data_IF_437041190756
#
_entry.id   IF_437041190756
#
_cell.length_a   1.000
_cell.length_b   1.000
_cell.length_c   1.000
_cell.angle_alpha   90.00
_cell.angle_beta   90.00
_cell.angle_gamma   90.00
#
_symmetry.space_group_name_H-M   'P 1'
#
loop_
_entity.id
_entity.type
_entity.pdbx_description
1 polymer ?
#
# COMPACT_ATOMS: atom_id res chain seq x y z
N UNK A 1 20.19 -1.82 -6.92
CA UNK A 1 18.76 -1.94 -7.73
C UNK A 1 18.92 -0.81 -8.45
N UNK A 2 19.22 0.49 -8.09
CA UNK A 2 19.18 1.53 -9.22
C UNK A 2 20.08 1.31 -10.53
N UNK A 3 21.01 0.43 -10.41
CA UNK A 3 21.83 0.08 -11.93
C UNK A 3 20.54 -0.49 -12.59
N UNK A 4 19.67 -1.97 -11.85
CA UNK A 4 19.14 -2.40 -12.98
C UNK A 4 18.17 -1.69 -13.29
N UNK A 5 17.50 -0.94 -12.68
CA UNK A 5 16.13 -0.10 -13.13
C UNK A 5 16.46 0.68 -13.70
N UNK A 6 17.42 1.30 -13.66
CA UNK A 6 18.22 2.39 -14.88
C UNK A 6 18.59 1.48 -16.86
N UNK A 7 18.73 0.16 -16.25
CA UNK A 7 18.83 -0.52 -17.82
C UNK A 7 17.46 -0.81 -18.01
N UNK A 8 16.13 -1.02 -17.44
CA UNK A 8 14.98 -0.75 -17.85
C UNK A 8 14.87 0.31 -18.79
N UNK A 9 14.78 1.29 -18.01
CA UNK A 9 15.08 2.53 -18.91
C UNK A 9 15.55 2.99 -20.42
N UNK A 10 16.88 2.42 -20.30
CA UNK A 10 17.67 2.30 -21.28
C UNK A 10 17.09 1.81 -23.08
N UNK A 11 15.68 1.19 -22.56
CA UNK A 11 15.25 0.85 -23.85
C UNK A 11 14.10 1.45 -24.46
N UNK A 12 14.08 2.74 -24.57
CA UNK A 12 13.55 3.67 -25.66
C UNK A 12 13.91 3.11 -26.64
N UNK A 13 13.69 2.07 -27.67
CA UNK A 13 13.71 2.34 -28.97
C UNK A 13 12.83 3.34 -29.69
N UNK A 14 13.73 4.46 -30.43
CA UNK A 14 12.81 5.03 -31.60
C UNK A 14 12.19 4.16 -32.77
N UNK A 15 10.71 4.19 -32.64
CA UNK A 15 10.27 3.32 -33.93
C UNK A 15 10.46 4.39 -35.24
N UNK A 16 11.62 3.09 -35.88
CA UNK A 16 11.66 3.49 -37.29
C UNK A 16 11.38 3.81 -38.16
N UNK A 17 10.23 4.47 -38.92
CA UNK A 17 9.90 4.68 -40.06
C UNK A 17 10.48 4.04 -41.05
N UNK A 18 10.15 3.00 -41.44
CA UNK A 18 10.16 2.61 -42.73
C UNK A 18 9.49 2.65 -43.94
N UNK A 19 9.78 2.81 -45.26
CA UNK A 19 8.36 3.16 -45.85
C UNK A 19 8.11 2.33 -46.50
N UNK A 20 6.41 2.23 -47.22
CA UNK A 20 5.57 1.58 -47.90
C UNK A 20 5.92 1.17 -48.92
N UNK A 21 5.45 -0.02 -49.27
CA UNK A 21 5.18 -0.54 -50.40
C UNK A 21 3.56 -0.70 -50.64
N UNK A 22 2.85 0.33 -51.66
CA UNK A 22 2.16 0.03 -52.42
C UNK A 22 1.46 -1.01 -53.04
N UNK A 23 0.39 -1.53 -52.93
CA UNK A 23 0.15 -2.63 -53.89
C UNK A 23 -1.47 -2.68 -53.44
N UNK A 24 -2.53 -2.38 -54.97
CA UNK A 24 -3.82 -2.25 -55.30
C UNK A 24 -4.11 -3.93 -55.46
N UNK A 25 -5.03 -4.22 -54.99
CA UNK A 25 -5.90 -5.22 -55.73
C UNK A 25 -7.49 -4.99 -55.51
N UNK A 26 -8.30 -4.97 -56.15
CA UNK A 26 -10.00 -4.87 -56.59
C UNK A 26 -10.92 -6.18 -56.61
N UNK A 27 -11.37 -6.79 -56.01
CA UNK A 27 -12.31 -6.90 -56.46
C UNK A 27 -14.08 -7.37 -55.71
N UNK A 28 -15.22 -6.73 -56.22
CA UNK A 28 -16.13 -6.57 -56.49
C UNK A 28 -17.04 -8.06 -55.89
N UNK A 29 -18.36 -7.92 -55.30
CA UNK A 29 -19.38 -8.87 -55.45
C UNK A 29 -20.17 -9.00 -53.98
N UNK A 30 -21.30 -8.62 -53.63
CA UNK A 30 -22.25 -8.20 -54.17
C UNK A 30 -23.30 -9.43 -52.80
N UNK A 31 -24.56 -8.34 -52.25
CA UNK A 31 -25.72 -9.06 -51.93
C UNK A 31 -26.44 -9.75 -50.48
N UNK A 32 -26.89 -9.34 -49.44
CA UNK A 32 -28.12 -9.05 -49.56
C UNK A 32 -28.80 -8.98 -48.07
N UNK A 33 -29.00 -8.30 -47.45
CA UNK A 33 -30.17 -7.97 -46.61
C UNK A 33 -30.98 -9.12 -46.78
N UNK A 34 -31.92 -9.50 -45.17
CA UNK A 34 -33.38 -9.05 -45.07
C UNK A 34 -33.45 -8.65 -43.82
N UNK A 35 -34.02 -7.35 -43.39
CA UNK A 35 -35.12 -7.29 -42.44
C UNK A 35 -35.61 -8.40 -41.63
N UNK A 36 -35.72 -8.61 -40.27
CA UNK A 36 -37.03 -9.36 -39.64
C UNK A 36 -37.25 -8.43 -38.48
N UNK A 37 -38.20 -7.28 -37.90
CA UNK A 37 -39.30 -7.18 -37.36
C UNK A 37 -38.42 -7.47 -35.41
N UNK A 38 -38.92 -6.54 -34.83
CA UNK A 38 -38.94 -6.84 -33.46
C UNK A 38 -40.35 -6.86 -33.13
N UNK A 39 -40.87 -8.28 -32.30
CA UNK A 39 -41.96 -7.72 -31.62
C UNK A 39 -42.68 -7.38 -30.13
N UNK A 40 -43.30 -6.68 -30.13
CA UNK A 40 -43.69 -5.47 -29.09
C UNK A 40 -44.43 -6.07 -27.78
N UNK A 41 -43.75 -5.97 -26.69
CA UNK A 41 -43.93 -5.98 -25.18
C UNK A 41 -45.56 -5.14 -24.72
N UNK A 42 -46.59 -6.27 -24.23
CA UNK A 42 -47.86 -5.74 -23.55
C UNK A 42 -47.84 -4.96 -22.38
N UNK A 43 -48.55 -4.53 -21.50
CA UNK A 43 -48.60 -3.61 -20.71
C UNK A 43 -48.68 -4.12 -19.64
N UNK A 44 -48.16 -3.63 -18.27
CA UNK A 44 -48.52 -4.31 -16.76
C UNK A 44 -49.85 -3.11 -16.24
N UNK A 45 -50.49 -4.04 -15.72
CA UNK A 45 -51.51 -3.67 -14.63
C UNK A 45 -51.41 -2.69 -13.54
N UNK A 46 -52.24 -1.40 -13.58
CA UNK A 46 -51.89 -0.61 -12.02
C UNK A 46 -52.60 -1.76 -10.76
N UNK A 47 -51.74 -0.75 -9.70
CA UNK A 47 -52.75 -1.40 -8.23
C UNK A 47 -52.24 -0.40 -7.46
N UNK A 48 -53.56 0.05 -6.94
CA UNK A 48 -54.11 0.96 -6.05
C UNK A 48 -53.37 1.16 -4.90
N UNK A 49 -53.02 2.66 -4.82
CA UNK A 49 -52.63 3.19 -3.37
C UNK A 49 -53.96 2.64 -1.96
N UNK A 50 -53.44 2.28 -1.03
CA UNK A 50 -54.68 2.97 -0.11
C UNK A 50 -53.72 4.16 0.94
N UNK A 51 -54.13 5.19 1.14
CA UNK A 51 -54.11 6.28 2.04
C UNK A 51 -54.37 6.39 3.72
N UNK A 52 -53.40 6.99 4.08
CA UNK A 52 -53.96 7.16 5.57
C UNK A 52 -52.59 6.33 6.76
N UNK A 53 -52.01 7.33 7.46
CA UNK A 53 -51.90 6.99 8.95
C UNK A 53 -51.55 8.10 9.46
N UNK A 54 -52.45 8.73 10.04
CA UNK A 54 -52.24 9.95 10.89
C UNK A 54 -50.47 10.30 11.50
N UNK A 55 -50.54 12.09 11.28
CA UNK A 55 -49.12 12.69 12.43
C UNK A 55 -49.03 12.37 13.27
N UNK A 56 -48.17 12.15 14.22
CA UNK A 56 -47.52 12.12 15.15
C UNK A 56 -47.14 13.49 15.77
N UNK A 57 -47.39 14.48 16.91
CA UNK A 57 -46.66 15.64 17.41
C UNK A 57 -45.54 15.62 17.85
N UNK A 58 -44.84 16.82 18.01
CA UNK A 58 -43.32 17.03 17.95
C UNK A 58 -43.57 17.01 19.62
N UNK A 59 -42.38 16.11 20.63
CA UNK A 59 -42.47 16.35 21.89
C UNK A 59 -41.43 17.46 21.92
N UNK A 60 -41.41 17.98 23.90
CA UNK A 60 -41.19 19.54 24.16
C UNK A 60 -39.45 19.50 24.20
N UNK A 61 -39.19 20.85 23.59
CA UNK A 61 -37.37 21.31 23.91
C UNK A 61 -37.21 21.14 25.35
N UNK A 62 -35.85 20.34 25.70
CA UNK A 62 -35.29 20.44 26.91
C UNK A 62 -34.92 21.73 27.30
N UNK A 63 -35.11 22.74 27.90
CA UNK A 63 -34.46 23.82 28.27
C UNK A 63 -32.48 23.52 28.45
N UNK A 64 -31.92 24.02 28.06
CA UNK A 64 -30.57 24.33 28.19
C UNK A 64 -30.46 25.59 29.82
N UNK A 65 -30.24 25.01 30.54
CA UNK A 65 -29.76 26.31 31.54
C UNK A 65 -28.38 26.46 31.57
N UNK A 66 -28.17 27.70 31.45
CA UNK A 66 -26.19 28.34 31.65
C UNK A 66 -25.57 28.15 32.58
N UNK A 67 -24.66 27.31 32.00
CA UNK A 67 -23.11 27.53 32.65
C UNK A 67 -23.14 29.11 33.49
N UNK A 68 -22.21 28.87 34.31
CA UNK A 68 -21.44 30.08 34.81
C UNK A 68 -20.18 30.53 34.39
N UNK A 69 -20.12 31.92 33.90
CA UNK A 69 -18.95 32.07 33.08
C UNK A 69 -18.07 32.73 34.58
N UNK A 70 -17.04 32.48 34.66
CA UNK A 70 -15.71 32.60 35.20
C UNK A 70 -14.85 34.12 34.15
N UNK A 71 -15.58 35.14 34.88
CA UNK A 71 -14.42 36.53 34.72
C UNK A 71 -13.52 36.36 35.49
N UNK A 72 -12.39 36.56 34.82
CA UNK A 72 -10.87 36.81 35.91
C UNK A 72 -9.91 37.33 34.76
N UNK A 73 -9.78 38.42 34.70
CA UNK A 73 -8.75 39.38 34.03
C UNK A 73 -7.13 38.88 34.07
N UNK A 74 -6.24 38.22 33.45
CA UNK A 74 -4.99 38.33 34.04
C UNK A 74 -4.08 39.07 32.77
N UNK A 75 -3.81 39.99 32.93
CA UNK A 75 -2.73 40.87 32.47
C UNK A 75 -1.38 39.80 33.22
N UNK A 76 -0.64 39.33 31.82
CA UNK A 76 0.54 39.30 31.62
C UNK A 76 0.87 39.47 30.14
N UNK A 77 2.31 40.65 29.94
CA UNK A 77 2.35 41.23 29.25
C UNK A 77 3.66 39.65 28.80
N UNK A 78 3.75 39.39 27.99
CA UNK A 78 4.95 37.49 27.03
C UNK A 78 5.42 38.75 26.47
N UNK A 79 6.74 39.02 25.99
CA UNK A 79 7.63 39.37 25.29
C UNK A 79 7.70 38.73 24.18
N UNK A 80 7.67 39.21 23.03
CA UNK A 80 7.80 38.25 21.29
C UNK A 80 9.33 37.44 22.07
N UNK A 81 9.16 36.19 22.07
CA UNK A 81 10.00 35.27 21.76
C UNK A 81 10.62 34.96 20.21
N UNK A 82 12.41 35.63 20.11
CA UNK A 82 13.27 35.36 18.81
C UNK A 82 12.29 34.15 18.10
N UNK A 83 12.17 34.37 16.54
CA UNK A 83 12.46 33.54 16.05
C UNK A 83 14.05 32.72 15.96
N UNK A 84 14.34 31.33 15.81
CA UNK A 84 15.84 30.71 15.59
C UNK A 84 15.89 31.22 13.97
N UNK A 85 16.84 31.34 13.65
CA UNK A 85 17.70 31.74 12.30
C UNK A 85 18.21 30.54 11.87
N UNK A 86 17.36 30.52 10.43
CA UNK A 86 17.78 28.82 9.70
C UNK A 86 19.02 28.42 9.71
N UNK A 87 19.35 27.50 10.01
CA UNK A 87 20.79 26.64 10.20
C UNK A 87 21.08 26.10 9.01
N UNK A 88 21.95 26.46 8.33
CA UNK A 88 22.10 25.86 6.92
C UNK A 88 22.43 24.77 6.73
N UNK A 89 21.35 24.16 5.85
CA UNK A 89 21.88 22.68 5.94
C UNK A 89 23.06 22.61 4.72
N UNK A 90 24.03 21.56 5.34
CA UNK A 90 25.00 21.33 4.07
C UNK A 90 24.11 20.48 3.21
N UNK A 91 24.71 20.51 2.05
CA UNK A 91 24.06 19.54 1.16
C UNK A 91 25.26 18.11 1.30
N UNK A 92 24.47 17.48 1.08
CA UNK A 92 25.14 16.16 1.75
C UNK A 92 25.63 15.51 -0.12
N UNK A 93 26.84 15.72 -0.17
CA UNK A 93 27.29 14.83 -1.20
C UNK A 93 26.60 13.73 -2.09
N UNK A 94 26.65 13.54 -3.36
CA UNK A 94 25.77 12.75 -3.76
C UNK A 94 26.81 11.34 -3.86
N UNK A 95 26.92 10.83 -2.85
CA UNK A 95 27.37 9.15 -3.08
C UNK A 95 26.02 8.06 -2.77
N UNK A 96 26.10 7.47 -3.78
CA UNK A 96 25.04 6.18 -4.05
C UNK A 96 25.05 5.84 -2.36
N UNK A 97 24.03 6.29 -1.86
CA UNK A 97 23.56 5.18 -0.71
C UNK A 97 22.99 4.10 -1.26
N UNK A 98 23.51 3.10 -0.69
CA UNK A 98 22.86 1.42 -0.36
C UNK A 98 22.45 2.02 1.16
N UNK A 99 21.09 2.12 0.70
CA UNK A 99 20.01 2.35 1.99
C UNK A 99 20.11 1.18 2.78
N UNK A 100 21.17 0.70 3.78
CA UNK A 100 20.55 -0.51 4.71
C UNK A 100 19.59 0.13 5.78
N UNK A 101 18.37 -1.19 5.82
CA UNK A 101 17.74 -0.99 6.80
C UNK A 101 18.07 0.03 7.83
N UNK A 102 17.47 1.04 8.03
CA UNK A 102 18.02 1.65 9.85
C UNK A 102 17.93 0.76 10.68
N UNK A 103 19.01 0.46 11.40
CA UNK A 103 19.15 -0.25 12.48
C UNK A 103 18.20 -0.36 13.43
N UNK A 104 17.58 0.44 13.76
CA UNK A 104 16.02 0.93 14.56
C UNK A 104 15.27 -0.01 13.87
N UNK A 105 14.92 -1.13 12.84
CA UNK A 105 13.94 -1.34 12.21
C UNK A 105 13.08 -2.63 11.96
N UNK A 106 13.71 -3.23 13.49
CA UNK A 106 12.52 -4.27 14.41
C UNK A 106 13.06 -4.15 15.46
N UNK A 107 11.69 -3.96 15.95
CA UNK A 107 11.35 -2.92 17.35
C UNK A 107 11.99 -4.03 18.52
N UNK A 108 12.43 -3.12 19.26
CA UNK A 108 13.57 -3.60 20.63
C UNK A 108 12.47 -4.49 21.46
N UNK A 109 11.01 -4.49 20.96
CA UNK A 109 10.07 -5.93 21.52
C UNK A 109 10.82 -7.13 21.08
N UNK A 110 10.54 -6.87 19.58
CA UNK A 110 11.12 -8.67 19.11
C UNK A 110 12.55 -8.96 19.51
N UNK A 111 13.13 -8.30 19.68
CA UNK A 111 14.68 -8.51 19.84
C UNK A 111 14.28 -8.79 21.07
N UNK A 112 13.85 -8.23 22.35
CA UNK A 112 12.95 -8.61 23.91
C UNK A 112 12.74 -9.83 24.09
N UNK A 113 12.48 -10.65 22.90
CA UNK A 113 11.46 -12.05 23.03
C UNK A 113 13.01 -12.80 22.27
N UNK A 114 13.86 -12.60 22.30
CA UNK A 114 15.16 -13.52 21.45
C UNK A 114 16.11 -12.93 22.60
N UNK A 115 16.27 -12.28 23.46
CA UNK A 115 17.50 -11.32 24.31
C UNK A 115 17.80 -12.90 25.49
N UNK A 116 16.95 -13.35 25.76
CA UNK A 116 17.22 -14.60 26.53
C UNK A 116 18.10 -15.60 25.42
N UNK A 117 18.44 -16.71 26.33
CA UNK A 117 18.79 -17.85 25.62
C UNK A 117 17.28 -18.57 24.91
N UNK A 118 17.91 -19.22 23.43
CA UNK A 118 16.99 -19.38 22.82
C UNK A 118 17.15 -21.25 23.41
N UNK A 119 16.01 -21.16 23.70
CA UNK A 119 15.95 -23.00 23.90
C UNK A 119 14.28 -23.17 23.13
N UNK A 120 14.51 -24.73 22.50
CA UNK A 120 13.79 -24.75 21.29
C UNK A 120 12.12 -25.04 22.33
N UNK A 121 12.29 -25.35 23.46
CA UNK A 121 11.09 -25.74 24.41
C UNK A 121 10.47 -24.26 24.75
N UNK A 122 10.76 -23.27 24.62
CA UNK A 122 9.87 -21.91 25.05
C UNK A 122 9.99 -21.47 23.35
N UNK A 123 10.60 -21.56 22.62
CA UNK A 123 10.52 -21.10 20.83
C UNK A 123 8.84 -20.68 20.87
N UNK A 124 8.42 -21.59 21.05
CA UNK A 124 7.10 -21.49 20.36
C UNK A 124 5.75 -20.47 21.20
N UNK A 125 6.11 -20.48 22.23
CA UNK A 125 5.54 -19.54 23.30
C UNK A 125 5.93 -17.73 22.51
N UNK A 126 7.57 -18.13 22.12
CA UNK A 126 8.26 -16.85 21.77
C UNK A 126 8.01 -16.21 20.58
N UNK A 127 7.86 -17.37 19.39
CA UNK A 127 6.95 -16.75 18.13
C UNK A 127 5.66 -16.88 18.36
N UNK A 128 4.70 -17.32 19.39
CA UNK A 128 3.40 -17.12 19.48
C UNK A 128 3.24 -15.43 19.96
N UNK A 129 3.75 -14.46 20.86
CA UNK A 129 4.38 -13.37 21.17
C UNK A 129 4.93 -12.48 20.31
N UNK A 130 5.35 -13.27 19.04
CA UNK A 130 5.85 -12.31 18.03
C UNK A 130 5.01 -12.55 16.77
N UNK A 131 3.39 -12.53 17.01
CA UNK A 131 2.31 -12.86 16.10
C UNK A 131 2.77 -13.40 15.23
N UNK A 132 3.44 -14.26 14.90
CA UNK A 132 3.82 -15.66 14.01
C UNK A 132 2.48 -16.60 13.49
N UNK A 133 1.40 -16.52 14.70
CA UNK A 133 0.12 -17.38 14.75
C UNK A 133 0.35 -18.86 15.29
N UNK A 134 -0.52 -19.58 15.43
CA UNK A 134 -0.10 -21.30 15.96
C UNK A 134 0.38 -21.95 15.18
N UNK A 135 0.02 -22.04 14.21
CA UNK A 135 0.16 -23.08 12.84
C UNK A 135 1.89 -22.83 12.28
N UNK A 136 2.20 -21.13 12.49
CA UNK A 136 3.24 -21.25 11.81
C UNK A 136 4.45 -21.23 12.85
N UNK A 137 4.03 -21.29 14.33
CA UNK A 137 5.16 -21.26 15.72
C UNK A 137 5.34 -22.93 15.99
N UNK A 138 4.21 -23.38 15.71
CA UNK A 138 4.22 -25.10 15.69
C UNK A 138 5.27 -25.68 14.38
N UNK A 139 4.83 -25.18 13.21
CA UNK A 139 6.04 -25.48 12.41
C UNK A 139 7.32 -25.37 12.42
N UNK A 140 7.61 -23.74 12.14
CA UNK A 140 9.17 -23.21 12.55
C UNK A 140 9.68 -24.00 13.99
N UNK A 141 9.05 -24.22 15.06
CA UNK A 141 9.38 -25.10 15.93
C UNK A 141 9.84 -26.33 15.70
N UNK A 142 9.10 -27.06 14.77
CA UNK A 142 9.39 -28.55 14.85
C UNK A 142 10.68 -28.59 13.78
N UNK A 143 10.46 -28.06 12.78
CA UNK A 143 12.00 -28.08 11.76
C UNK A 143 13.21 -27.20 12.28
N UNK A 144 13.08 -26.72 13.27
CA UNK A 144 14.09 -25.97 13.97
C UNK A 144 14.46 -27.35 14.63
N UNK A 145 13.91 -28.42 15.65
CA UNK A 145 14.01 -29.24 16.08
C UNK A 145 14.56 -30.20 15.29
N UNK A 146 14.17 -30.42 14.35
CA UNK A 146 15.06 -31.45 13.25
C UNK A 146 15.85 -30.81 12.84
N UNK A 147 15.86 -30.13 12.69
CA UNK A 147 17.41 -29.66 11.92
C UNK A 147 18.45 -29.59 13.02
N UNK A 148 18.28 -28.95 14.03
CA UNK A 148 19.48 -29.18 15.64
C UNK A 148 19.45 -30.60 15.41
N UNK A 149 18.71 -31.82 15.81
CA UNK A 149 18.93 -32.91 15.88
C UNK A 149 19.97 -33.55 14.98
N UNK A 150 19.59 -32.79 13.24
CA UNK A 150 20.51 -33.36 12.10
C UNK A 150 22.15 -32.96 12.30
N UNK A 151 22.21 -31.37 12.59
CA UNK A 151 23.32 -30.89 12.89
C UNK A 151 24.65 -30.97 14.23
N UNK A 152 23.46 -31.46 15.23
CA UNK A 152 24.30 -31.55 16.78
C UNK A 152 24.01 -29.86 17.22
N UNK A 153 23.27 -29.40 17.11
CA UNK A 153 23.08 -27.86 17.45
C UNK A 153 22.84 -27.66 18.72
N UNK A 154 23.52 -27.58 19.43
CA UNK A 154 22.94 -27.24 21.02
C UNK A 154 23.31 -25.90 21.70
N UNK A 155 24.05 -25.30 21.19
CA UNK A 155 24.20 -23.64 21.74
C UNK A 155 23.02 -22.82 21.56
N UNK A 156 23.02 -21.89 21.97
CA UNK A 156 21.91 -20.40 21.52
C UNK A 156 22.61 -19.97 20.12
N UNK A 157 24.02 -20.25 20.28
CA UNK A 157 24.33 -19.24 18.68
C UNK A 157 24.40 -20.13 17.52
N UNK A 158 24.13 -21.60 18.01
CA UNK A 158 24.11 -22.44 16.58
C UNK A 158 22.41 -22.52 16.31
N UNK A 159 21.67 -22.33 17.66
CA UNK A 159 20.26 -22.35 17.00
C UNK A 159 19.55 -21.12 16.60
N UNK A 160 19.91 -20.27 17.17
CA UNK A 160 19.94 -19.10 15.68
C UNK A 160 20.15 -18.52 14.80
N UNK A 161 21.87 -19.28 14.39
CA UNK A 161 22.20 -19.40 13.39
C UNK A 161 20.96 -20.42 12.53
N UNK A 162 20.51 -21.52 12.55
CA UNK A 162 19.70 -22.68 11.78
C UNK A 162 18.00 -21.81 11.98
N UNK A 163 17.79 -21.00 12.71
CA UNK A 163 16.33 -20.40 12.65
C UNK A 163 16.50 -19.47 11.63
N UNK A 164 17.53 -18.71 11.55
CA UNK A 164 17.37 -17.48 10.72
C UNK A 164 17.47 -18.00 9.49
N UNK A 165 18.48 -19.20 9.19
CA UNK A 165 18.49 -20.01 7.68
C UNK A 165 16.81 -20.48 7.25
N UNK A 166 16.42 -20.85 8.48
CA UNK A 166 14.65 -21.51 8.29
C UNK A 166 13.94 -20.75 7.83
N UNK A 167 14.07 -19.73 8.56
CA UNK A 167 13.00 -17.85 8.12
C UNK A 167 13.62 -17.50 6.94
N UNK A 168 14.84 -17.64 6.64
CA UNK A 168 15.28 -16.90 5.03
C UNK A 168 14.79 -17.86 4.00
N UNK A 169 14.66 -19.15 3.92
CA UNK A 169 14.20 -20.06 3.39
C UNK A 169 12.81 -20.20 3.30
N UNK A 170 12.21 -19.69 4.19
CA UNK A 170 10.50 -19.79 4.34
C UNK A 170 9.68 -18.75 3.84
N UNK A 171 10.58 -17.53 3.64
CA UNK A 171 10.52 -15.92 3.37
C UNK A 171 11.06 -15.71 1.99
N UNK A 172 11.62 -16.44 1.77
CA UNK A 172 12.35 -16.29 0.33
C UNK A 172 11.45 -16.76 -1.24
N UNK A 173 11.03 -15.67 -1.51
CA UNK A 173 10.10 -15.87 -3.03
C UNK A 173 11.37 -15.14 -4.22
N UNK A 174 10.81 -14.90 -5.37
CA UNK A 174 11.30 -14.43 -6.62
C UNK A 174 10.07 -13.31 -7.19
N UNK A 175 9.31 -13.06 -6.09
CA UNK A 175 7.84 -12.07 -6.84
C UNK A 175 8.22 -10.79 -5.62
N UNK A 176 9.32 -10.51 -5.14
CA UNK A 176 9.52 -9.66 -4.10
C UNK A 176 9.67 -7.94 -4.83
N UNK A 177 9.76 -8.32 -6.31
CA UNK A 177 10.20 -6.50 -6.67
C UNK A 177 8.68 -5.92 -7.25
N UNK A 178 8.82 -4.93 -7.53
CA UNK A 178 7.69 -4.10 -8.09
C UNK A 178 7.85 -4.74 -10.02
N UNK A 179 6.38 -5.06 -10.19
CA UNK A 179 6.72 -5.12 -11.74
C UNK A 179 6.67 -4.20 -12.69
N UNK A 180 8.42 -3.84 -13.20
CA UNK A 180 8.23 -2.78 -14.06
C UNK A 180 8.59 -3.23 -15.26
N UNK A 181 8.18 -4.63 -15.62
CA UNK A 181 8.69 -5.75 -16.72
C UNK A 181 8.17 -5.34 -17.95
N UNK A 182 6.95 -5.27 -18.26
CA UNK A 182 6.38 -5.42 -19.40
C UNK A 182 6.52 -4.18 -20.26
N UNK A 183 7.49 -2.97 -20.06
CA UNK A 183 8.01 -2.14 -21.06
C UNK A 183 6.75 -0.94 -21.44
N UNK A 184 5.95 -1.15 -21.16
CA UNK A 184 4.71 -0.46 -21.08
C UNK A 184 4.71 0.69 -20.31
N UNK A 185 4.66 2.24 -20.78
CA UNK A 185 4.75 3.22 -19.73
C UNK A 185 2.86 3.82 -19.90
N UNK A 186 3.04 4.32 -19.02
CA UNK A 186 3.16 4.49 -17.05
C UNK A 186 3.04 3.30 -16.79
N UNK A 187 3.65 2.77 -15.73
CA UNK A 187 3.35 1.73 -14.79
C UNK A 187 2.35 2.38 -13.88
N UNK A 188 1.11 1.68 -13.96
CA UNK A 188 0.00 2.00 -12.86
C UNK A 188 -0.08 0.88 -11.43
N UNK A 189 0.36 2.18 -10.25
CA UNK A 189 0.03 1.40 -8.76
C UNK A 189 -1.38 1.33 -8.45
N UNK A 190 -1.96 0.85 -8.37
CA UNK A 190 -3.26 0.80 -7.43
C UNK A 190 -3.02 0.49 -5.78
N UNK A 191 -2.89 1.61 -4.99
CA UNK A 191 -2.90 1.19 -3.67
C UNK A 191 -4.30 1.37 -3.04
N UNK A 192 -4.63 0.21 -2.33
CA UNK A 192 -5.40 0.05 -1.39
C UNK A 192 -5.39 -0.21 0.24
N UNK A 193 -6.23 -0.34 1.25
CA UNK A 193 -5.92 -0.81 2.68
C UNK A 193 -6.91 -0.13 3.54
N UNK A 194 -6.67 -0.27 4.36
CA UNK A 194 -7.77 0.15 5.40
C UNK A 194 -7.29 1.60 5.77
N UNK A 195 -8.02 2.51 6.38
CA UNK A 195 -8.18 3.92 6.77
C UNK A 195 -7.11 3.78 7.82
N UNK A 196 -6.10 5.03 7.98
CA UNK A 196 -5.29 4.63 8.99
C UNK A 196 -4.09 3.65 9.10
N UNK A 197 -4.02 3.09 8.30
CA UNK A 197 -3.04 1.87 7.75
C UNK A 197 -1.55 2.38 7.22
N UNK A 198 -1.28 3.49 6.56
CA UNK A 198 -0.29 4.63 6.40
C UNK A 198 -0.71 4.93 4.71
N UNK A 199 -1.38 4.60 3.86
CA UNK A 199 -1.65 4.46 1.96
C UNK A 199 -0.76 5.96 1.89
N UNK A 200 -1.35 7.03 2.37
CA UNK A 200 -1.19 8.43 1.13
C UNK A 200 0.38 8.46 2.00
N UNK A 201 0.75 8.24 2.91
CA UNK A 201 2.27 8.20 3.58
C UNK A 201 2.94 6.86 2.45
N UNK A 202 2.54 5.99 2.59
CA UNK A 202 3.59 5.39 1.73
C UNK A 202 3.71 5.47 0.20
N UNK A 203 2.86 6.02 -0.35
CA UNK A 203 2.59 6.75 -1.69
C UNK A 203 3.65 7.86 -1.74
N UNK A 204 3.68 8.67 -0.45
CA UNK A 204 4.57 9.73 -0.46
C UNK A 204 5.94 9.38 -0.63
N UNK A 205 5.76 8.04 0.51
CA UNK A 205 8.04 7.84 0.52
C UNK A 205 8.08 6.96 -0.42
N UNK A 206 7.23 6.13 -1.46
CA UNK A 206 7.40 5.82 -2.57
C UNK A 206 7.68 6.25 -3.77
N UNK A 207 6.69 7.61 -3.77
CA UNK A 207 6.97 8.56 -4.92
C UNK A 207 8.16 9.24 -4.87
N UNK A 208 9.04 9.33 -3.64
CA UNK A 208 10.24 9.97 -2.93
C UNK A 208 10.96 9.36 -3.36
N UNK A 209 11.18 7.53 -3.02
CA UNK A 209 12.62 6.52 -3.76
C UNK A 209 12.41 7.15 -5.21
N UNK A 210 10.74 6.69 -5.64
CA UNK A 210 11.04 6.57 -7.36
C UNK A 210 11.49 7.69 -7.90
N UNK A 211 11.78 9.23 -7.45
CA UNK A 211 12.11 10.34 -7.93
C UNK A 211 13.56 10.43 -7.80
N UNK A 212 14.00 10.41 -6.09
CA UNK A 212 15.45 9.97 -6.50
C UNK A 212 15.86 8.57 -7.39
N UNK A 213 15.59 8.15 -7.74
CA UNK A 213 15.68 6.82 -8.78
C UNK A 213 15.76 7.60 -10.23
N UNK A 214 15.29 9.22 -10.21
CA UNK A 214 15.17 9.72 -11.54
C UNK A 214 13.95 9.21 -12.61
N UNK A 215 12.43 8.61 -11.60
CA UNK A 215 11.74 8.17 -12.45
C UNK A 215 11.05 9.26 -12.04
N UNK A 216 10.27 9.49 -13.66
CA UNK A 216 8.77 10.27 -13.61
C UNK A 216 7.45 10.02 -12.90
N UNK A 217 7.24 10.87 -12.09
CA UNK A 217 6.08 10.27 -10.66
C UNK A 217 5.13 11.32 -11.09
N UNK A 218 3.77 10.47 -11.56
CA UNK A 218 2.12 11.07 -11.26
C UNK A 218 1.43 10.61 -9.82
N UNK A 219 0.90 11.27 -9.32
CA UNK A 219 -0.04 11.09 -7.82
C UNK A 219 -1.45 11.17 -8.43
N UNK A 220 -2.10 10.38 -8.01
CA UNK A 220 -3.64 10.47 -8.09
C UNK A 220 -4.28 10.40 -7.02
N UNK A 221 -4.99 11.89 -6.33
CA UNK A 221 -5.74 11.56 -5.01
C UNK A 221 -7.40 11.09 -5.43
N UNK A 222 -7.76 9.88 -5.22
CA UNK A 222 -8.75 9.11 -5.56
C UNK A 222 -9.41 8.80 -3.96
N UNK A 223 -8.47 9.11 -3.04
CA UNK A 223 -9.27 9.58 -1.91
C UNK A 223 -10.06 10.57 -1.51
N UNK A 224 -11.35 10.67 -2.42
CA UNK A 224 -11.82 11.98 -2.87
C UNK A 224 -12.51 12.48 -2.02
N UNK A 225 -13.40 11.97 -0.60
CA UNK A 225 -13.96 11.74 0.47
C UNK A 225 -13.58 12.81 1.79
N UNK A 226 -12.02 12.40 1.24
CA UNK A 226 -11.44 12.95 2.78
C UNK A 226 -10.29 14.01 2.13
N UNK A 227 -11.01 15.50 2.59
CA UNK A 227 -10.61 16.22 1.55
C UNK A 227 -8.69 16.16 2.47
N UNK A 228 -8.46 15.90 3.96
CA UNK A 228 -7.42 15.96 4.22
C UNK A 228 -6.37 15.35 3.53
N UNK A 229 -6.82 14.03 3.65
CA UNK A 229 -5.98 12.88 2.62
C UNK A 229 -5.98 13.44 1.49
N UNK A 230 -6.42 14.17 0.44
CA UNK A 230 -5.97 15.26 -0.44
C UNK A 230 -5.03 15.87 -0.58
N UNK A 231 -5.39 16.59 0.33
CA UNK A 231 -4.15 17.50 1.00
C UNK A 231 -3.18 16.92 1.65
N UNK A 232 -2.38 15.92 2.37
CA UNK A 232 -1.42 15.13 2.74
C UNK A 232 -0.93 14.97 1.33
N UNK A 233 -1.91 14.30 0.75
CA UNK A 233 -0.92 13.66 -1.03
C UNK A 233 -0.49 15.01 -1.39
N UNK A 234 -0.90 16.12 -1.41
CA UNK A 234 -0.07 17.20 -2.17
C UNK A 234 0.86 17.42 -1.32
N UNK A 235 0.82 17.62 -0.56
CA UNK A 235 2.08 18.20 0.13
C UNK A 235 3.47 16.92 0.34
N UNK A 236 3.23 15.79 0.16
CA UNK A 236 3.65 14.50 -0.19
C UNK A 236 4.50 14.53 -1.88
N UNK A 237 3.61 14.99 -2.93
CA UNK A 237 3.57 15.11 -4.37
C UNK A 237 5.12 16.50 -4.51
N UNK A 238 4.87 17.42 -3.25
CA UNK A 238 5.59 19.01 -3.22
C UNK A 238 6.61 18.58 -2.86
N UNK A 239 7.00 17.80 -1.26
CA UNK A 239 8.35 16.97 -1.15
C UNK A 239 9.30 16.10 -2.40
N UNK A 240 8.33 15.42 -3.00
CA UNK A 240 9.04 14.38 -3.63
C UNK A 240 9.16 14.62 -5.33
N UNK A 241 8.88 16.15 -5.68
CA UNK A 241 8.99 16.87 -6.99
C UNK A 241 7.63 15.81 -7.96
N UNK A 242 6.85 15.08 -7.49
CA UNK A 242 5.87 14.30 -8.25
C UNK A 242 5.09 15.19 -8.74
N UNK A 243 3.99 15.16 -9.92
CA UNK A 243 3.05 15.53 -10.23
C UNK A 243 2.00 15.14 -9.40
N UNK A 244 0.89 15.64 -9.08
CA UNK A 244 -0.57 15.60 -8.67
C UNK A 244 -1.44 15.64 -9.77
N UNK A 245 -2.76 14.67 -9.19
CA UNK A 245 -3.96 14.95 -9.71
C UNK A 245 -4.66 15.19 -8.31
N UNK A 246 -5.93 15.94 -8.56
CA UNK A 246 -6.59 16.56 -7.57
C UNK A 246 -8.14 16.08 -7.80
N UNK A 247 -9.27 15.79 -6.92
CA UNK A 247 -10.37 16.38 -7.58
C UNK A 247 -10.70 17.69 -7.66
N UNK A 248 -11.46 18.09 -8.80
CA UNK A 248 -11.96 19.16 -9.24
C UNK A 248 -13.10 20.31 -8.10
N UNK A 249 -13.20 18.64 -7.23
CA UNK A 249 -14.65 19.24 -5.85
C UNK A 249 -14.81 17.83 -5.35
N UNK A 250 -15.17 18.35 -3.87
CA UNK A 250 -15.08 17.47 -2.72
C UNK A 250 -16.25 16.47 -3.31
N UNK A 251 -16.14 14.89 -3.25
CA UNK A 251 -16.75 13.75 -3.25
C UNK A 251 -16.47 13.42 -4.88
N UNK A 252 -15.95 14.01 -5.54
CA UNK A 252 -15.61 13.67 -7.00
C UNK A 252 -15.60 12.30 -7.34
N UNK A 253 -16.52 11.88 -8.42
CA UNK A 253 -15.57 9.67 -8.62
C UNK A 253 -14.25 9.84 -8.45
N UNK A 254 -13.97 8.85 -7.77
CA UNK A 254 -12.20 8.40 -7.57
C UNK A 254 -12.23 7.81 -8.89
N UNK A 255 -13.11 7.41 -9.93
CA UNK A 255 -12.50 6.99 -11.40
C UNK A 255 -12.22 7.84 -12.02
N UNK A 256 -12.94 9.25 -12.02
CA UNK A 256 -12.41 9.97 -12.88
C UNK A 256 -11.28 10.40 -12.10
N UNK A 257 -10.44 10.54 -10.91
CA UNK A 257 -9.56 11.31 -10.67
C UNK A 257 -8.58 10.09 -11.20
N UNK A 258 -8.63 8.93 -10.93
CA UNK A 258 -7.43 8.12 -11.66
C UNK A 258 -7.54 7.84 -13.08
N UNK A 259 -8.28 8.21 -13.81
CA UNK A 259 -8.41 7.70 -14.93
C UNK A 259 -7.80 9.39 -16.09
N UNK A 260 -7.68 10.54 -15.23
CA UNK A 260 -6.97 12.10 -15.00
C UNK A 260 -5.59 11.67 -14.64
N UNK A 261 -5.40 10.97 -13.77
CA UNK A 261 -4.19 10.32 -13.38
C UNK A 261 -3.19 9.88 -14.54
N UNK A 262 -3.85 9.02 -14.70
CA UNK A 262 -3.42 7.84 -16.21
C UNK A 262 -2.88 8.70 -17.11
N UNK A 263 -3.93 9.40 -17.92
CA UNK A 263 -3.97 10.61 -18.95
C UNK A 263 -3.22 11.86 -18.83
N UNK A 264 -2.90 11.85 -17.68
CA UNK A 264 -1.75 13.15 -17.45
C UNK A 264 -0.01 12.23 -17.32
N UNK A 265 -0.28 11.42 -16.72
CA UNK A 265 0.90 10.41 -17.02
C UNK A 265 1.55 10.25 -18.34
N UNK A 266 0.83 9.87 -19.05
CA UNK A 266 0.81 9.51 -19.82
C UNK A 266 1.24 10.61 -21.74
N UNK A 267 0.60 11.96 -20.94
CA UNK A 267 0.59 13.54 -21.47
C UNK A 267 2.03 13.61 -20.92
N UNK A 268 2.42 13.19 -20.14
CA UNK A 268 4.11 13.91 -19.70
C UNK A 268 4.79 13.18 -19.55
N UNK A 269 4.56 12.02 -20.78
CA UNK A 269 5.47 11.04 -20.60
C UNK A 269 6.54 10.31 -19.35
N UNK A 270 5.68 10.48 -18.06
CA UNK A 270 5.80 10.10 -16.99
C UNK A 270 5.33 8.69 -16.74
N UNK A 271 7.26 8.00 -16.17
CA UNK A 271 7.27 6.63 -16.24
C UNK A 271 6.31 5.25 -15.21
N UNK A 272 5.87 6.75 -13.96
CA UNK A 272 4.80 5.79 -13.22
C UNK A 272 3.66 6.66 -12.66
N UNK A 273 2.37 6.03 -12.97
CA UNK A 273 1.10 6.45 -11.95
C UNK A 273 0.72 6.03 -10.79
N UNK A 274 0.64 6.56 -9.79
CA UNK A 274 -0.10 5.98 -8.13
C UNK A 274 -0.79 6.47 -7.96
N UNK A 275 -2.10 5.53 -7.71
CA UNK A 275 -3.24 6.36 -7.48
C UNK A 275 -3.50 5.85 -5.68
N UNK A 276 -4.30 6.86 -5.28
CA UNK A 276 -4.45 6.41 -3.74
C UNK A 276 -5.64 6.25 -3.87
N UNK A 277 -6.49 5.28 -3.11
CA UNK A 277 -7.95 4.91 -2.91
C UNK A 277 -8.72 5.27 -1.85
N UNK A 278 -9.67 5.26 -1.24
CA UNK A 278 -10.75 5.26 -0.33
C UNK A 278 -9.89 3.43 0.72
N UNK A 279 -10.66 3.80 1.68
CA UNK A 279 -10.35 2.64 2.58
C UNK A 279 -10.86 2.07 3.58
N UNK A 280 -12.37 2.43 2.95
CA UNK A 280 -13.40 1.80 3.35
C UNK A 280 -14.23 0.54 3.53
N UNK A 281 -13.17 -0.48 4.34
CA UNK A 281 -13.78 -1.87 4.35
C UNK A 281 -14.78 -2.08 5.09
N UNK A 282 -15.25 -1.11 6.16
CA UNK A 282 -16.63 -1.30 6.97
C UNK A 282 -18.15 -1.84 6.26
N UNK A 283 -17.82 -1.20 4.64
CA UNK A 283 -18.91 -1.68 3.47
C UNK A 283 -18.34 -2.24 2.36
N UNK A 284 -17.72 -3.27 2.24
CA UNK A 284 -16.92 -4.32 1.54
C UNK A 284 -17.57 -4.35 -0.42
N UNK A 285 -19.24 -4.10 -0.24
CA UNK A 285 -19.94 -4.04 -1.89
C UNK A 285 -19.29 -2.65 -2.14
N UNK A 286 -19.53 -1.50 -1.42
CA UNK A 286 -19.41 -0.44 -1.71
C UNK A 286 -18.03 -0.31 -2.16
N UNK A 287 -17.02 -0.69 -1.45
CA UNK A 287 -15.45 -0.55 -2.08
C UNK A 287 -15.18 -1.58 -2.56
N UNK A 288 -16.03 -2.79 -2.98
CA UNK A 288 -15.29 -3.37 -4.43
C UNK A 288 -15.90 -2.87 -5.35
N UNK A 289 -17.57 -2.35 -5.82
CA UNK A 289 -17.91 -1.11 -7.12
C UNK A 289 -16.95 -0.37 -7.02
N UNK A 290 -16.70 0.48 -5.86
CA UNK A 290 -15.40 1.55 -6.60
C UNK A 290 -14.48 1.40 -6.81
N UNK A 291 -13.31 0.33 -6.30
CA UNK A 291 -11.97 -0.25 -7.12
C UNK A 291 -12.54 -1.27 -8.19
N UNK A 292 -13.22 -1.75 -8.71
CA UNK A 292 -13.69 -1.79 -9.59
C UNK A 292 -14.35 -0.99 -10.56
N UNK A 293 -14.76 -0.06 -10.11
CA UNK A 293 -14.90 1.53 -11.31
C UNK A 293 -13.61 2.11 -11.61
N UNK A 294 -12.36 2.25 -10.48
CA UNK A 294 -11.20 2.72 -10.65
C UNK A 294 -10.43 1.36 -11.87
N UNK A 295 -10.78 0.20 -11.48
CA UNK A 295 -10.16 -0.34 -12.41
C UNK A 295 -10.57 -0.47 -13.78
N UNK A 296 -11.78 -0.23 -14.08
CA UNK A 296 -12.30 -0.22 -15.11
C UNK A 296 -11.83 1.07 -16.00
N UNK A 297 -11.72 2.34 -15.38
CA UNK A 297 -11.28 3.73 -15.61
C UNK A 297 -9.74 3.44 -16.27
N UNK A 298 -9.21 2.96 -15.42
CA UNK A 298 -7.28 2.65 -15.77
C UNK A 298 -7.28 1.85 -16.75
N UNK A 299 -8.10 0.95 -16.81
CA UNK A 299 -7.60 -0.44 -17.64
C UNK A 299 -7.91 0.33 -19.72
N UNK A 300 -8.74 1.31 -19.35
CA UNK A 300 -8.97 1.82 -20.94
C UNK A 300 -7.46 2.74 -21.14
N UNK A 301 -6.82 3.06 -20.68
CA UNK A 301 -5.54 3.51 -21.41
C UNK A 301 -4.65 2.89 -20.74
N UNK A 302 -4.39 2.34 -19.93
CA UNK A 302 -2.81 1.51 -19.44
C UNK A 302 -3.26 0.19 -18.33
N UNK A 303 -2.89 -0.60 -18.56
CA UNK A 303 -2.83 -1.62 -17.51
C UNK A 303 -2.11 -1.39 -16.11
N UNK A 304 -3.11 -2.39 -15.37
CA UNK A 304 -2.36 -1.78 -13.79
C UNK A 304 -1.15 -2.70 -13.61
N UNK A 305 0.18 -2.51 -13.24
CA UNK A 305 1.04 -3.48 -13.20
C UNK A 305 1.13 -4.03 -11.70
N UNK A 306 0.46 -3.38 -10.47
CA UNK A 306 0.51 -3.36 -9.23
C UNK A 306 -0.95 -3.22 -8.53
N UNK A 307 -0.97 -3.69 -7.90
CA UNK A 307 -2.36 -3.30 -6.52
C UNK A 307 -1.64 -3.47 -5.50
N UNK A 308 -0.98 -2.89 -4.79
CA UNK A 308 -0.36 -2.67 -3.49
C UNK A 308 -1.37 -2.43 -2.62
N UNK A 309 -1.31 -3.67 -1.32
CA UNK A 309 -2.15 -3.57 -0.32
C UNK A 309 -1.19 -3.16 0.74
N UNK A 310 -1.53 -1.72 1.54
CA UNK A 310 -0.86 -1.40 2.81
C UNK A 310 -1.81 -2.11 4.20
N UNK A 311 -1.24 -2.40 5.21
CA UNK A 311 -1.01 -3.22 5.93
C UNK A 311 -0.51 -2.52 7.64
N UNK A 312 -0.56 -2.17 8.29
CA UNK A 312 -0.40 -1.72 9.18
C UNK A 312 -0.18 -2.89 10.35
N UNK A 313 1.75 -3.46 10.60
CA UNK A 313 1.42 -4.16 11.44
C UNK A 313 1.48 -4.77 13.00
N UNK A 314 1.04 -3.09 13.53
CA UNK A 314 0.54 -3.00 14.86
C UNK A 314 -0.67 -3.96 15.14
N UNK A 315 -1.69 -3.98 13.92
CA UNK A 315 -2.85 -4.71 13.70
C UNK A 315 -3.03 -6.06 14.38
N UNK A 316 -1.51 -6.78 14.34
CA UNK A 316 -1.57 -8.03 14.65
C UNK A 316 -2.07 -9.38 13.26
N UNK A 317 -2.80 -10.32 14.35
CA UNK A 317 -3.42 -10.99 13.64
C UNK A 317 -4.76 -10.41 12.60
N UNK A 318 -5.26 -9.13 13.14
CA UNK A 318 -6.23 -8.55 11.99
C UNK A 318 -5.82 -8.31 10.79
N UNK A 319 -4.49 -8.03 10.90
CA UNK A 319 -4.16 -7.58 9.62
C UNK A 319 -4.54 -9.11 8.38
N UNK A 320 -4.17 -9.92 8.76
CA UNK A 320 -4.81 -11.28 7.75
C UNK A 320 -5.97 -10.80 7.58
N UNK A 321 -7.02 -10.88 8.37
CA UNK A 321 -8.54 -10.60 8.19
C UNK A 321 -8.95 -9.56 6.91
N UNK A 322 -8.11 -8.48 7.38
CA UNK A 322 -7.49 -7.24 6.06
C UNK A 322 -6.93 -7.37 4.88
N UNK A 323 -6.21 -8.31 4.49
CA UNK A 323 -5.27 -8.59 3.93
C UNK A 323 -6.76 -9.97 3.33
N UNK A 324 -7.28 -10.71 3.75
CA UNK A 324 -7.62 -12.27 3.15
C UNK A 324 -9.30 -11.12 2.87
N UNK A 325 -9.75 -10.15 2.85
CA UNK A 325 -10.80 -9.37 2.38
C UNK A 325 -10.57 -8.35 1.12
N UNK A 326 -9.56 -7.26 1.30
CA UNK A 326 -9.13 -6.85 0.23
C UNK A 326 -8.34 -8.10 -0.99
N UNK A 327 -7.93 -9.20 -0.85
CA UNK A 327 -7.65 -9.84 -1.84
C UNK A 327 -8.98 -10.51 -2.44
N UNK A 328 -10.11 -10.80 -1.95
CA UNK A 328 -11.10 -11.25 -2.62
C UNK A 328 -11.36 -10.10 -3.52
N UNK A 329 -11.40 -8.92 -3.32
CA UNK A 329 -12.08 -7.68 -4.19
C UNK A 329 -11.04 -7.29 -5.18
N UNK A 330 -9.57 -6.94 -4.86
CA UNK A 330 -8.38 -5.82 -5.83
C UNK A 330 -7.41 -6.58 -6.35
N UNK A 331 -7.65 -7.95 -6.21
CA UNK A 331 -6.66 -8.62 -7.03
C UNK A 331 -5.04 -7.95 -6.75
N UNK A 332 -4.82 -8.53 -5.18
CA UNK A 332 -3.52 -7.97 -4.39
C UNK A 332 -2.49 -8.10 -5.41
N UNK A 333 -1.33 -7.79 -5.72
CA UNK A 333 -0.37 -8.37 -5.85
C UNK A 333 0.66 -8.35 -4.88
N UNK A 334 0.80 -7.24 -4.09
CA UNK A 334 2.06 -7.52 -2.74
C UNK A 334 1.19 -6.81 -1.68
N UNK A 335 2.13 -6.37 -0.88
CA UNK A 335 1.79 -6.04 0.42
C UNK A 335 2.76 -5.19 0.51
N UNK A 336 2.15 -3.97 1.24
CA UNK A 336 3.22 -2.62 2.08
C UNK A 336 2.65 -3.02 3.15
N UNK A 337 3.80 -3.52 4.32
CA UNK A 337 4.02 -3.54 5.80
C UNK A 337 4.36 -2.22 6.49
N UNK A 338 3.51 -2.03 6.92
CA UNK A 338 3.60 -0.58 8.04
C UNK A 338 4.32 -0.65 9.48
N UNK A 339 5.03 0.53 9.91
CA UNK A 339 4.71 0.61 11.58
C UNK A 339 5.50 -0.50 11.57
N UNK A 340 6.44 -1.22 10.64
CA UNK A 340 7.68 -2.45 11.76
C UNK A 340 7.77 -2.15 12.96
N UNK A 341 8.80 -0.68 12.91
CA UNK A 341 9.50 0.16 14.25
C UNK A 341 8.60 -0.33 15.65
N UNK A 342 7.24 0.18 15.31
CA UNK A 342 6.24 -0.02 16.38
C UNK A 342 6.07 -1.00 17.24
N UNK A 343 6.18 -2.00 16.82
CA UNK A 343 5.31 -3.66 17.08
C UNK A 343 6.45 -4.56 17.30
N UNK A 344 6.57 -5.43 18.88
CA UNK A 344 7.02 -6.52 18.41
C UNK A 344 5.96 -7.96 17.70
N UNK A 345 5.38 -7.18 17.34
CA UNK A 345 4.24 -8.25 16.45
C UNK A 345 4.81 -8.52 14.57
N UNK A 346 6.49 -8.56 14.20
CA UNK A 346 6.86 -8.83 13.03
C UNK A 346 6.41 -10.30 12.37
N UNK A 347 6.28 -10.94 13.33
CA UNK A 347 5.81 -12.26 13.11
C UNK A 347 4.52 -12.18 11.98
N UNK A 348 3.75 -11.60 12.40
CA UNK A 348 2.66 -11.44 10.78
C UNK A 348 2.96 -10.83 9.50
N UNK A 349 4.26 -10.98 9.04
CA UNK A 349 4.97 -11.19 7.83
C UNK A 349 5.04 -12.37 7.52
N UNK A 350 5.24 -12.97 8.57
CA UNK A 350 5.43 -14.45 7.95
C UNK A 350 4.07 -14.95 7.56
N UNK A 351 3.15 -14.95 8.61
CA UNK A 351 1.81 -15.28 8.62
C UNK A 351 0.96 -14.78 6.97
N UNK A 352 1.63 -13.35 6.89
CA UNK A 352 0.85 -13.22 5.75
C UNK A 352 1.25 -13.94 4.51
N UNK A 353 2.58 -13.92 4.29
CA UNK A 353 2.88 -14.13 3.28
C UNK A 353 3.08 -15.94 3.06
N UNK A 354 3.04 -16.71 4.34
CA UNK A 354 2.61 -18.26 4.00
C UNK A 354 1.10 -18.38 3.82
N UNK A 355 0.06 -17.94 4.81
CA UNK A 355 -1.23 -18.08 4.77
C UNK A 355 -1.88 -17.62 3.44
N UNK A 356 -1.41 -16.41 2.86
CA UNK A 356 -2.24 -15.41 2.21
C UNK A 356 -1.26 -15.79 0.48
N UNK A 357 -0.24 -16.51 0.32
CA UNK A 357 0.18 -16.59 -0.65
C UNK A 357 0.48 -15.20 -1.31
N UNK A 358 0.94 -13.87 -0.55
CA UNK A 358 0.91 -13.06 -1.13
C UNK A 358 2.45 -12.45 -0.88
N UNK A 359 3.78 -11.81 -1.53
CA UNK A 359 4.78 -11.07 -1.23
C UNK A 359 4.67 -10.09 -0.68
N UNK A 360 5.05 -9.91 0.39
CA UNK A 360 5.52 -8.28 1.14
C UNK A 360 6.45 -8.24 0.45
N UNK A 361 6.23 -6.77 -0.18
CA UNK A 361 7.24 -5.96 -1.40
C UNK A 361 7.88 -4.92 -0.69
N UNK A 362 7.28 -4.17 -0.12
CA UNK A 362 7.98 -2.97 0.93
C UNK A 362 7.90 -2.83 2.67
N UNK A 363 8.53 -2.32 3.40
CA UNK A 363 8.24 -2.36 4.35
C UNK A 363 8.46 -0.70 5.08
N UNK A 364 7.47 0.00 5.68
CA UNK A 364 7.81 1.25 6.45
C UNK A 364 8.43 0.66 8.08
N UNK A 365 9.46 1.58 8.24
CA UNK A 365 10.12 1.18 9.45
C UNK A 365 10.43 2.68 10.27
N UNK A 366 9.32 3.26 10.05
CA UNK A 366 9.53 4.69 10.67
C UNK A 366 8.76 5.65 10.52
N UNK A 367 9.09 6.90 10.88
CA UNK A 367 8.14 8.05 10.21
C UNK A 367 8.91 9.12 8.95
N UNK A 368 9.81 8.98 9.00
CA UNK A 368 11.25 9.71 8.31
C UNK A 368 10.34 9.14 7.16
N UNK A 369 11.27 10.35 5.95
CA UNK A 369 10.84 9.66 4.71
C UNK A 369 11.68 9.08 3.86
N UNK A 370 12.66 8.29 4.81
CA UNK A 370 13.68 7.78 4.44
C UNK A 370 13.77 6.61 4.97
N UNK A 371 12.46 6.31 5.60
CA UNK A 371 12.10 5.07 6.62
C UNK A 371 11.32 4.32 5.63
N UNK A 372 11.44 3.62 5.10
CA UNK A 372 11.12 3.12 3.92
C UNK A 372 12.24 1.86 2.97
N UNK A 373 11.89 0.63 3.12
CA UNK A 373 12.91 -0.06 1.75
C UNK A 373 11.75 -1.96 1.64
N UNK A 374 12.64 -1.96 0.69
CA UNK A 374 11.97 -2.94 -0.47
C UNK A 374 12.73 -4.69 1.06
N UNK A 375 11.71 -5.23 1.07
CA UNK A 375 11.46 -6.31 1.84
C UNK A 375 12.95 -7.11 1.62
N UNK A 376 13.56 -7.75 2.71
CA UNK A 376 14.71 -8.54 2.58
C UNK A 376 14.20 -9.81 3.63
N UNK A 377 14.14 -11.09 3.23
CA UNK A 377 13.97 -12.30 4.16
C UNK A 377 15.37 -12.27 4.98
N UNK A 378 16.19 -11.98 3.97
CA UNK A 378 17.51 -11.66 5.43
C UNK A 378 17.41 -11.07 6.30
N UNK A 379 17.73 -10.03 6.20
CA UNK A 379 17.70 -8.91 6.93
C UNK A 379 16.49 -8.68 7.82
N UNK A 380 15.15 -9.06 7.55
CA UNK A 380 14.24 -9.36 8.56
C UNK A 380 14.43 -10.72 9.41
N UNK A 381 14.93 -11.49 9.20
CA UNK A 381 15.30 -12.61 10.03
C UNK A 381 16.65 -12.34 10.88
N UNK A 382 17.44 -11.61 10.11
CA UNK A 382 18.30 -11.41 11.26
C UNK A 382 18.35 -10.26 11.94
N UNK A 383 17.08 -9.07 11.77
CA UNK A 383 16.69 -8.81 12.52
C UNK A 383 15.90 -9.17 13.91
N UNK A 384 15.34 -10.09 13.76
CA UNK A 384 14.30 -10.98 14.94
C UNK A 384 15.26 -12.00 15.43
N UNK A 385 16.51 -12.68 14.81
CA UNK A 385 16.91 -13.45 15.68
C UNK A 385 18.43 -13.21 16.70
N UNK A 386 18.84 -11.31 16.36
CA UNK A 386 19.62 -10.54 16.54
C UNK A 386 19.77 -10.82 18.09
N UNK A 387 20.92 -11.20 18.97
CA UNK A 387 21.32 -10.88 20.46
C UNK A 387 21.43 -9.30 20.80
N UNK A 388 20.51 -8.40 21.58
CA UNK A 388 21.11 -7.10 21.98
C UNK A 388 22.69 -7.34 22.52
N UNK A 389 23.40 -6.16 22.12
CA UNK A 389 24.65 -6.52 22.59
C UNK A 389 24.80 -5.47 23.64
#
# INVERSE_FOLDING_TARGET
MFKFLKRLRGKKEEPQLQPEAVATEVIAGSEREPEMEAPVAPPAPATEVPASVTAKAPEPEREIEPQPTFDTPIEDVVEPAQEPEPTKEQEPDAGVVEVELPKRSLSDGIRSLFSSNVDIEDLEDILLLADFGVEASVEITESLRKAASKTGATSDAELRLLLKELLVEKLHRDDLQLNLSDGKLPYVFLVVGVNGAGKTTTIGKLAKWLRDGEWEVVLGAADTFRAAAVDQLATWAGRSGAGIVRPERDGQDPASVAYQTVELAIKNDADIAIIDTAGRLQNKKDLMDELGKIRRAVEKQAQINEVLLVIDATTGQNAINQAKAFTEVAEVTGIVMTKLDGTAKGGIVYTIQQQLNLPVKLVGVGEGVNDFAFFSAEEFANGLVARRI
#
